data_IF_201941608648
#
_entry.id   IF_201941608648
#
_cell.length_a   1.000
_cell.length_b   1.000
_cell.length_c   1.000
_cell.angle_alpha   90.00
_cell.angle_beta   90.00
_cell.angle_gamma   90.00
#
_symmetry.space_group_name_H-M   'P 1'
#
loop_
_entity.id
_entity.type
_entity.pdbx_description
1 polymer ?
#
# COMPACT_ATOMS: atom_id res chain seq x y z
N UNK A 1 -26.74 -29.85 -3.68
CA UNK A 1 -25.19 -29.05 -4.42
C UNK A 1 -26.02 -27.85 -5.12
N UNK A 2 -27.20 -27.06 -4.70
CA UNK A 2 -28.00 -26.18 -5.51
C UNK A 2 -28.10 -25.01 -4.99
N UNK A 3 -27.54 -23.64 -5.15
CA UNK A 3 -27.72 -22.26 -4.87
C UNK A 3 -26.87 -22.14 -3.71
N UNK A 4 -25.71 -21.57 -4.40
CA UNK A 4 -24.84 -20.28 -3.42
C UNK A 4 -23.70 -19.85 -4.86
N UNK A 5 -24.10 -19.89 -5.90
CA UNK A 5 -23.18 -19.54 -6.68
C UNK A 5 -23.88 -17.90 -7.85
N UNK A 6 -24.62 -17.11 -6.65
CA UNK A 6 -24.66 -15.77 -7.73
C UNK A 6 -24.25 -14.61 -7.11
N UNK A 7 -23.07 -14.35 -6.08
CA UNK A 7 -22.85 -13.76 -5.47
C UNK A 7 -20.76 -12.70 -5.47
N UNK A 8 -20.42 -13.60 -6.39
CA UNK A 8 -18.74 -13.87 -6.16
C UNK A 8 -17.98 -13.44 -7.61
N UNK A 9 -18.40 -12.59 -8.44
CA UNK A 9 -18.36 -12.10 -9.53
C UNK A 9 -17.50 -11.00 -9.38
N UNK A 10 -16.12 -11.12 -9.26
CA UNK A 10 -14.78 -9.48 -9.23
C UNK A 10 -14.60 -9.55 -8.17
N UNK A 11 -13.28 -10.47 -8.20
CA UNK A 11 -12.27 -9.57 -6.50
C UNK A 11 -11.22 -10.10 -7.10
N UNK A 12 -10.32 -8.98 -7.07
CA UNK A 12 -8.92 -9.53 -6.83
C UNK A 12 -8.36 -9.44 -5.04
N UNK A 13 -8.29 -10.74 -4.88
CA UNK A 13 -7.61 -11.68 -3.72
C UNK A 13 -5.87 -11.03 -3.36
N UNK A 14 -5.82 -10.21 -2.60
CA UNK A 14 -4.65 -9.57 -2.05
C UNK A 14 -4.53 -10.21 -0.83
N UNK A 15 -3.73 -11.13 0.03
CA UNK A 15 -4.04 -11.63 1.06
C UNK A 15 -2.85 -10.78 2.69
N UNK A 16 -3.61 -10.05 3.15
CA UNK A 16 -3.25 -9.62 4.07
C UNK A 16 -3.66 -9.97 5.77
N UNK A 17 -3.35 -10.13 6.50
CA UNK A 17 -4.12 -10.15 8.16
C UNK A 17 -4.51 -9.19 8.30
N UNK A 18 -5.91 -9.36 8.58
CA UNK A 18 -6.98 -8.24 8.83
C UNK A 18 -7.01 -7.92 10.32
N UNK A 19 -6.12 -7.04 10.57
CA UNK A 19 -6.62 -6.23 11.69
C UNK A 19 -7.37 -5.13 11.14
N UNK A 20 -8.81 -4.69 11.45
CA UNK A 20 -9.05 -3.36 11.35
C UNK A 20 -8.72 -2.07 11.87
N UNK A 21 -7.94 -1.52 10.78
CA UNK A 21 -7.04 -0.10 11.16
C UNK A 21 -8.11 0.92 10.92
N UNK A 22 -8.53 1.58 12.45
CA UNK A 22 -8.78 2.54 12.20
C UNK A 22 -7.57 3.55 13.08
N UNK A 23 -6.72 3.75 12.25
CA UNK A 23 -5.80 4.29 11.82
C UNK A 23 -5.73 5.65 11.01
N UNK A 24 -5.73 6.92 11.68
CA UNK A 24 -5.92 7.95 11.19
C UNK A 24 -4.58 8.24 10.24
N UNK A 25 -4.88 8.48 9.19
CA UNK A 25 -3.44 9.54 8.07
C UNK A 25 -2.46 9.77 9.16
N UNK A 26 -1.63 9.73 8.23
CA UNK A 26 -0.55 10.72 9.15
C UNK A 26 -0.13 11.48 8.22
N UNK A 27 0.54 13.08 8.68
CA UNK A 27 0.54 13.89 7.33
C UNK A 27 2.16 14.86 8.11
N UNK A 28 3.26 15.03 7.61
CA UNK A 28 4.08 15.76 8.26
C UNK A 28 4.66 16.38 6.78
N UNK A 29 4.96 18.05 7.29
CA UNK A 29 5.21 18.64 6.82
C UNK A 29 6.77 18.60 7.24
N UNK A 30 7.60 18.13 6.35
CA UNK A 30 9.18 17.78 6.28
C UNK A 30 10.01 19.54 6.58
N UNK A 31 10.75 19.43 7.95
CA UNK A 31 11.65 20.76 7.88
C UNK A 31 10.66 22.20 8.12
N UNK A 32 9.30 21.93 8.39
CA UNK A 32 8.20 23.03 8.54
C UNK A 32 7.72 22.63 9.44
N UNK A 33 6.82 23.94 9.87
CA UNK A 33 5.25 24.17 10.96
C UNK A 33 4.25 23.02 10.97
N UNK A 34 3.58 23.09 11.51
CA UNK A 34 1.92 22.83 11.09
C UNK A 34 1.74 23.45 9.93
N UNK A 35 0.85 22.69 8.80
CA UNK A 35 -0.08 23.43 7.77
C UNK A 35 -1.46 23.14 7.49
N UNK A 36 -2.01 23.32 7.65
CA UNK A 36 -3.64 22.99 6.73
C UNK A 36 -3.69 23.08 5.42
N UNK A 37 -3.65 22.37 4.24
CA UNK A 37 -3.46 21.94 3.17
C UNK A 37 -5.36 22.30 2.49
N UNK A 38 -5.60 22.63 1.00
CA UNK A 38 -6.41 23.58 0.43
C UNK A 38 -7.51 22.43 0.53
N UNK A 39 -7.76 21.10 0.84
CA UNK A 39 -8.39 20.32 1.19
C UNK A 39 -8.86 20.19 2.59
N UNK A 40 -8.34 20.94 3.68
CA UNK A 40 -8.39 21.00 5.02
C UNK A 40 -7.93 19.77 5.68
N UNK A 41 -6.92 19.05 5.52
CA UNK A 41 -5.65 18.62 5.79
C UNK A 41 -5.17 18.51 6.63
N UNK A 42 -4.91 18.38 7.83
CA UNK A 42 -3.98 19.24 8.52
C UNK A 42 -2.80 17.78 8.52
N UNK A 43 -1.56 18.59 7.89
CA UNK A 43 -0.25 18.00 7.95
C UNK A 43 0.53 18.66 9.82
N UNK A 44 1.18 17.86 10.13
CA UNK A 44 1.71 18.15 11.09
C UNK A 44 3.14 18.77 11.23
N UNK A 45 3.56 19.53 12.40
CA UNK A 45 4.98 19.52 12.16
C UNK A 45 6.01 18.73 11.86
N UNK A 46 7.17 18.96 11.48
CA UNK A 46 8.30 18.31 11.17
C UNK A 46 8.65 17.12 12.86
N UNK A 47 8.44 16.16 12.49
CA UNK A 47 8.27 15.14 13.52
C UNK A 47 8.64 13.14 12.63
N UNK A 48 9.37 12.68 13.85
CA UNK A 48 9.37 11.02 13.27
C UNK A 48 10.90 10.86 12.93
N UNK A 49 11.94 11.80 12.46
CA UNK A 49 12.99 11.82 12.03
C UNK A 49 13.75 11.56 13.03
N UNK A 50 14.98 10.81 12.33
CA UNK A 50 16.61 10.35 13.19
C UNK A 50 17.24 11.58 13.16
N UNK A 51 17.54 11.93 12.10
CA UNK A 51 18.55 13.95 12.10
C UNK A 51 18.88 14.21 10.97
N UNK A 52 19.12 15.09 10.19
CA UNK A 52 18.80 15.75 9.16
C UNK A 52 18.70 17.67 9.66
N UNK A 53 18.60 18.08 8.90
CA UNK A 53 18.35 20.01 9.29
C UNK A 53 17.19 20.27 8.22
N UNK A 54 16.12 20.70 8.82
CA UNK A 54 15.22 21.75 8.60
C UNK A 54 15.25 22.95 7.85
N UNK A 55 14.87 23.01 6.38
CA UNK A 55 15.17 24.03 6.03
C UNK A 55 14.14 24.93 5.02
N UNK A 56 13.90 26.02 5.14
CA UNK A 56 12.74 27.10 4.43
C UNK A 56 13.41 27.86 3.41
N UNK A 57 12.74 27.90 1.84
CA UNK A 57 12.94 28.85 0.80
C UNK A 57 11.48 29.52 0.92
N UNK A 58 11.56 30.64 0.17
CA UNK A 58 10.43 31.26 0.23
C UNK A 58 9.52 31.57 -1.83
N UNK A 59 10.54 30.31 -2.51
CA UNK A 59 10.22 30.22 -3.69
C UNK A 59 8.91 29.66 -3.77
N UNK A 60 8.17 29.46 -5.01
CA UNK A 60 6.61 29.25 -5.26
C UNK A 60 6.81 28.00 -6.15
N UNK A 61 6.30 26.92 -5.61
CA UNK A 61 6.42 25.50 -5.99
C UNK A 61 5.08 25.56 -7.19
N UNK A 62 5.60 24.84 -8.82
CA UNK A 62 4.57 24.77 -9.50
C UNK A 62 3.87 23.38 -9.91
N UNK A 63 3.14 23.48 -10.09
CA UNK A 63 2.48 21.65 -10.31
C UNK A 63 1.45 20.99 -9.27
N UNK A 64 1.34 22.01 -8.08
CA UNK A 64 0.30 21.60 -6.85
C UNK A 64 -0.33 22.93 -6.61
N UNK A 65 -1.72 22.16 -5.62
CA UNK A 65 -2.56 23.06 -5.27
C UNK A 65 -2.10 23.97 -4.17
N UNK A 66 -1.24 23.44 -3.52
CA UNK A 66 -0.39 23.32 -2.05
C UNK A 66 0.89 23.62 -1.85
N UNK A 67 1.76 24.88 -2.10
CA UNK A 67 2.74 25.08 -2.71
C UNK A 67 3.32 25.23 -1.55
N UNK A 68 2.71 25.64 -0.44
CA UNK A 68 3.37 25.74 1.02
C UNK A 68 4.14 24.46 1.59
N UNK A 69 3.36 23.50 1.19
CA UNK A 69 3.92 22.16 1.17
C UNK A 69 5.23 22.02 0.90
N UNK A 70 5.73 22.71 -0.21
CA UNK A 70 7.01 22.48 -0.54
C UNK A 70 8.31 23.67 -0.23
N UNK A 71 7.59 24.52 0.69
CA UNK A 71 8.75 25.71 0.90
C UNK A 71 9.48 25.05 1.88
N UNK A 72 9.11 24.27 2.51
CA UNK A 72 10.20 23.40 3.78
C UNK A 72 10.72 22.25 3.21
N UNK A 73 11.75 21.70 3.93
CA UNK A 73 12.11 20.45 3.29
C UNK A 73 12.74 19.86 4.88
N UNK A 74 13.57 18.77 4.99
CA UNK A 74 14.28 18.28 5.34
C UNK A 74 15.26 17.50 4.71
N UNK A 75 16.33 17.59 5.04
CA UNK A 75 17.56 17.26 4.51
C UNK A 75 18.90 17.05 5.04
N UNK A 76 19.55 15.82 4.96
CA UNK A 76 21.16 15.11 5.54
C UNK A 76 22.13 15.20 4.96
N UNK A 77 23.06 16.23 5.44
CA UNK A 77 24.50 16.78 5.24
C UNK A 77 25.46 15.60 5.39
N UNK A 78 25.13 14.93 6.31
CA UNK A 78 26.09 13.76 6.85
C UNK A 78 25.60 12.28 5.78
N UNK A 79 26.91 11.21 6.38
CA UNK A 79 26.67 9.89 5.38
C UNK A 79 26.00 8.95 6.54
N UNK A 80 24.86 9.46 7.47
CA UNK A 80 24.41 8.72 8.35
C UNK A 80 22.73 8.49 7.51
N UNK A 81 22.11 8.08 7.19
CA UNK A 81 20.82 7.71 6.31
C UNK A 81 20.19 8.84 6.88
N UNK A 82 18.93 9.95 6.74
CA UNK A 82 18.13 10.02 6.69
C UNK A 82 16.59 9.04 6.82
N UNK A 83 16.20 8.58 8.16
CA UNK A 83 15.24 8.25 8.60
C UNK A 83 14.12 8.61 8.81
N UNK A 84 13.26 8.80 8.55
CA UNK A 84 11.18 8.96 9.17
C UNK A 84 11.02 7.79 9.70
N UNK A 85 10.44 7.49 10.94
CA UNK A 85 9.71 6.40 11.89
C UNK A 85 8.62 6.79 12.28
N UNK A 86 7.39 6.06 11.88
CA UNK A 86 6.35 5.98 12.69
C UNK A 86 5.56 4.61 12.59
N UNK A 87 5.07 4.23 14.62
CA UNK A 87 5.05 3.73 14.43
C UNK A 87 3.17 3.83 14.01
N UNK A 88 2.95 2.52 13.84
CA UNK A 88 1.48 2.34 12.89
C UNK A 88 1.36 0.30 13.11
N UNK A 89 -0.41 0.11 13.29
CA UNK A 89 -0.86 -0.85 13.19
C UNK A 89 -0.44 -1.57 12.20
N UNK A 90 -0.08 -3.17 12.18
CA UNK A 90 0.04 -3.93 10.90
C UNK A 90 -0.85 -3.53 9.67
N UNK A 91 -0.54 -4.12 8.30
CA UNK A 91 -1.75 -3.49 7.62
C UNK A 91 -1.02 -3.28 6.34
N UNK A 92 -1.73 -2.71 5.37
CA UNK A 92 -1.90 -2.15 4.19
C UNK A 92 -1.90 -0.67 4.38
N UNK A 93 -0.41 0.20 3.54
CA UNK A 93 -0.88 1.08 3.80
C UNK A 93 0.00 1.99 2.22
N UNK A 94 -0.82 3.16 1.92
CA UNK A 94 -0.09 4.48 0.56
C UNK A 94 1.42 5.33 1.39
N UNK A 95 2.22 5.16 0.94
CA UNK A 95 3.26 6.13 1.46
C UNK A 95 3.24 7.16 0.38
N UNK A 96 2.90 8.49 0.56
CA UNK A 96 3.17 9.26 -0.38
C UNK A 96 4.52 9.90 -0.22
N UNK A 97 4.99 10.27 -1.13
CA UNK A 97 6.85 11.23 -0.84
C UNK A 97 6.58 12.32 -1.75
N UNK A 98 6.48 13.45 -1.03
CA UNK A 98 5.96 14.62 -2.08
C UNK A 98 7.64 15.49 -1.95
N UNK A 99 7.91 16.15 -3.33
CA UNK A 99 9.38 16.49 -3.59
C UNK A 99 9.16 17.75 -4.53
N UNK A 100 10.42 18.80 -3.96
CA UNK A 100 10.16 19.86 -5.42
C UNK A 100 11.93 19.74 -5.30
N UNK A 101 12.66 20.51 -6.32
CA UNK A 101 14.06 21.06 -6.26
C UNK A 101 14.10 22.27 -5.96
N UNK A 102 13.65 23.10 -5.17
CA UNK A 102 13.95 24.41 -5.25
C UNK A 102 15.14 25.19 -4.20
N UNK A 103 16.50 24.10 -4.29
CA UNK A 103 17.78 25.03 -4.16
C UNK A 103 18.27 25.24 -5.46
N UNK A 104 18.40 27.08 -5.83
CA UNK A 104 19.24 27.23 -7.47
C UNK A 104 19.98 26.70 -7.63
N UNK A 105 21.08 26.19 -7.01
CA UNK A 105 22.49 26.12 -7.25
C UNK A 105 22.13 24.20 -7.51
N UNK A 106 21.58 23.32 -7.02
CA UNK A 106 21.01 22.22 -7.26
C UNK A 106 20.24 22.07 -8.85
N UNK A 107 19.50 23.07 -9.19
CA UNK A 107 18.36 23.14 -10.26
C UNK A 107 19.32 22.61 -11.68
N UNK A 108 19.53 21.81 -11.67
CA UNK A 108 20.33 20.72 -12.99
C UNK A 108 20.25 19.48 -12.79
N UNK A 109 20.24 18.54 -13.69
CA UNK A 109 20.01 17.45 -13.87
C UNK A 109 21.13 16.55 -13.70
N UNK A 110 21.30 15.48 -12.70
CA UNK A 110 23.09 14.69 -11.84
C UNK A 110 23.46 15.55 -10.56
N UNK A 111 22.90 16.40 -9.98
CA UNK A 111 23.14 17.31 -9.15
C UNK A 111 22.96 17.24 -7.56
N UNK A 112 21.60 16.24 -7.30
CA UNK A 112 21.37 15.63 -6.68
C UNK A 112 20.34 13.92 -6.70
N UNK A 113 21.05 12.94 -6.44
CA UNK A 113 20.71 12.07 -6.64
C UNK A 113 20.82 11.02 -5.43
N UNK A 114 19.72 10.48 -4.23
CA UNK A 114 19.57 9.33 -4.03
C UNK A 114 18.47 7.89 -3.89
N UNK A 115 18.53 7.14 -3.19
CA UNK A 115 17.74 6.14 -3.09
C UNK A 115 16.15 6.46 -2.08
N UNK A 116 15.66 5.42 -2.14
CA UNK A 116 14.42 5.55 -0.91
C UNK A 116 14.50 4.36 -0.77
N UNK A 117 14.24 4.14 0.12
CA UNK A 117 13.82 2.43 1.17
C UNK A 117 12.13 2.57 1.90
N UNK A 118 11.66 1.91 1.68
CA UNK A 118 10.72 1.40 2.72
C UNK A 118 10.50 -0.11 3.18
N UNK A 119 10.70 0.40 4.70
CA UNK A 119 10.89 -1.05 5.52
C UNK A 119 12.00 -1.72 5.00
N UNK A 120 13.07 -1.01 4.34
CA UNK A 120 14.99 -1.74 3.92
C UNK A 120 14.47 -2.25 2.58
N UNK A 121 13.45 -1.89 1.67
CA UNK A 121 12.70 -2.62 0.34
C UNK A 121 13.14 -0.88 -0.51
N UNK A 122 13.98 -1.29 -1.31
CA UNK A 122 14.00 -0.07 -2.48
C UNK A 122 13.06 0.48 -3.17
N UNK A 123 12.43 1.74 -2.99
CA UNK A 123 11.06 2.08 -3.80
C UNK A 123 11.64 2.88 -4.78
N UNK A 124 12.88 4.10 -4.50
CA UNK A 124 13.09 5.08 -5.85
C UNK A 124 15.04 4.74 -5.70
N UNK A 125 15.47 4.58 -6.67
CA UNK A 125 16.49 4.42 -7.21
C UNK A 125 17.26 5.43 -8.21
N UNK A 126 18.25 5.94 -7.65
CA UNK A 126 19.30 6.86 -8.32
C UNK A 126 18.24 8.04 -8.67
N UNK A 127 17.25 8.52 -7.62
CA UNK A 127 16.02 9.11 -7.89
C UNK A 127 16.75 10.71 -7.97
N UNK A 128 16.47 11.47 -8.71
CA UNK A 128 16.33 13.37 -9.35
C UNK A 128 15.35 14.02 -9.45
N UNK A 129 15.53 14.61 -8.36
CA UNK A 129 13.94 15.68 -8.65
C UNK A 129 14.04 16.73 -9.60
N UNK A 130 14.69 16.65 -9.93
CA UNK A 130 15.23 17.89 -11.04
C UNK A 130 14.94 17.85 -12.46
N UNK A 131 15.58 16.61 -12.56
CA UNK A 131 15.71 16.06 -14.08
C UNK A 131 13.92 14.95 -13.95
N UNK A 132 13.45 14.82 -12.73
CA UNK A 132 12.27 14.03 -13.31
C UNK A 132 11.44 15.28 -13.36
N UNK A 133 11.33 16.51 -12.87
CA UNK A 133 10.18 17.82 -13.27
C UNK A 133 10.86 18.83 -13.47
N UNK A 134 11.63 19.36 -13.16
CA UNK A 134 12.56 20.34 -13.34
C UNK A 134 12.42 21.41 -12.19
N UNK A 135 13.18 22.54 -12.38
CA UNK A 135 12.72 23.59 -11.06
C UNK A 135 12.03 23.84 -10.50
N UNK A 136 11.11 23.81 -9.25
CA UNK A 136 10.17 24.99 -8.36
C UNK A 136 9.16 23.72 -9.06
N UNK A 137 9.07 22.23 -9.44
CA UNK A 137 7.81 21.80 -9.72
C UNK A 137 7.67 20.50 -8.71
N UNK A 138 6.24 20.34 -8.30
CA UNK A 138 6.07 19.52 -7.56
C UNK A 138 6.05 18.22 -7.88
N UNK A 139 6.22 16.89 -7.26
CA UNK A 139 6.07 15.77 -7.62
C UNK A 139 5.46 15.05 -6.54
N UNK A 140 4.90 13.93 -6.54
CA UNK A 140 4.43 13.12 -5.61
C UNK A 140 4.61 11.54 -6.63
N UNK A 141 5.57 10.74 -5.25
CA UNK A 141 6.11 9.43 -5.34
C UNK A 141 5.02 8.85 -4.64
N UNK A 142 4.38 7.84 -5.08
CA UNK A 142 3.42 7.13 -4.55
C UNK A 142 3.44 5.47 -4.05
N UNK A 143 4.03 4.82 -2.77
CA UNK A 143 4.00 3.38 -3.00
C UNK A 143 3.19 2.90 -1.95
N UNK A 144 2.73 1.34 -2.29
CA UNK A 144 2.26 0.68 -1.13
C UNK A 144 2.92 -0.18 -0.34
N UNK A 145 2.96 -0.26 0.80
CA UNK A 145 3.45 -0.88 1.53
C UNK A 145 2.85 -1.81 2.41
N UNK A 146 2.99 -2.66 2.53
CA UNK A 146 2.30 -3.92 4.00
C UNK A 146 3.30 -4.02 5.57
N UNK A 147 2.63 -3.04 5.99
CA UNK A 147 3.54 -3.26 7.83
C UNK A 147 3.12 -4.79 8.17
N UNK A 148 4.26 -5.29 8.58
CA UNK A 148 3.85 -6.94 9.64
C UNK A 148 5.08 -6.63 10.96
N UNK A 149 6.01 -5.32 11.17
CA UNK A 149 6.50 -5.00 12.39
C UNK A 149 6.05 -4.05 13.07
N UNK A 150 4.66 -3.04 13.05
CA UNK A 150 4.00 -2.36 14.26
C UNK A 150 4.90 -1.15 13.52
N UNK A 151 5.66 -0.76 12.15
CA UNK A 151 6.39 0.46 12.15
C UNK A 151 6.38 0.67 10.62
N UNK A 152 6.47 2.16 9.80
CA UNK A 152 6.89 2.26 8.39
C UNK A 152 8.14 2.79 8.66
N UNK A 153 9.08 2.50 8.33
CA UNK A 153 10.55 3.04 8.22
C UNK A 153 10.96 3.84 6.91
N UNK A 154 10.89 5.01 6.43
CA UNK A 154 11.43 5.40 5.31
C UNK A 154 12.93 6.58 5.28
N UNK A 155 13.74 5.29 4.86
CA UNK A 155 14.73 5.82 4.75
C UNK A 155 15.45 6.37 2.89
N UNK A 156 16.14 7.38 3.23
CA UNK A 156 16.89 7.96 2.02
C UNK A 156 18.19 7.91 2.21
N UNK A 157 19.10 7.51 1.00
CA UNK A 157 20.25 7.03 0.98
C UNK A 157 21.06 8.16 0.28
N UNK A 158 21.70 8.71 0.77
CA UNK A 158 22.87 9.82 -0.18
C UNK A 158 23.46 9.34 -1.46
N UNK A 159 23.59 9.47 -2.81
CA UNK A 159 24.68 9.25 -3.79
C UNK A 159 24.96 10.28 -4.30
N UNK A 160 24.29 11.46 -4.54
CA UNK A 160 24.79 13.15 -4.85
C UNK A 160 24.75 13.79 -4.30
N UNK A 161 24.96 14.89 -3.69
CA UNK A 161 24.47 15.81 -2.95
C UNK A 161 23.91 15.20 -1.42
N UNK A 162 23.41 16.21 -1.02
CA UNK A 162 22.17 15.38 0.38
C UNK A 162 20.72 15.39 -0.11
N UNK A 163 20.07 13.92 0.36
CA UNK A 163 19.17 13.50 0.01
C UNK A 163 18.01 14.41 1.24
N UNK A 164 16.72 14.55 0.11
CA UNK A 164 15.79 15.90 0.95
C UNK A 164 14.36 15.31 0.72
N UNK A 165 13.53 15.87 1.61
CA UNK A 165 12.36 15.13 1.46
C UNK A 165 11.15 16.50 1.78
N UNK A 166 10.06 16.77 1.27
CA UNK A 166 9.49 18.01 1.55
C UNK A 166 8.32 17.98 1.99
N UNK A 167 7.21 16.83 2.05
CA UNK A 167 6.62 16.28 3.03
C UNK A 167 6.02 14.95 3.07
N UNK A 168 5.59 14.12 3.74
CA UNK A 168 5.27 12.53 3.75
C UNK A 168 3.92 12.48 4.35
N UNK A 169 3.13 11.98 3.51
CA UNK A 169 1.68 11.31 3.83
C UNK A 169 1.81 9.72 3.84
N UNK A 170 1.30 9.40 5.25
CA UNK A 170 0.49 7.83 5.36
C UNK A 170 -0.61 7.71 5.34
N UNK A 171 -1.47 6.81 4.10
CA UNK A 171 -2.81 6.10 4.41
C UNK A 171 -2.74 5.70 4.55
N UNK A 172 -3.55 4.84 5.78
CA UNK A 172 -3.78 3.06 5.82
C UNK A 172 -4.75 3.40 5.03
N UNK A 173 -4.70 2.05 4.09
CA UNK A 173 -5.15 1.63 2.93
C UNK A 173 -6.13 1.49 3.79
N UNK A 174 -7.42 1.63 3.78
CA UNK A 174 -8.73 1.40 4.41
C UNK A 174 -8.94 -0.02 4.72
N UNK A 175 -9.57 -0.32 5.87
CA UNK A 175 -10.10 -1.71 5.55
C UNK A 175 -10.68 -1.95 4.63
N UNK A 176 -9.92 -2.62 3.53
CA UNK A 176 -10.09 -2.66 2.26
C UNK A 176 -11.17 -3.93 2.74
N UNK A 177 -12.32 -3.80 1.96
CA UNK A 177 -13.28 -4.71 2.48
C UNK A 177 -13.03 -5.98 2.41
N UNK A 178 -13.17 -6.64 3.45
CA UNK A 178 -12.32 -8.14 4.10
C UNK A 178 -13.94 -9.29 3.24
N UNK A 179 -13.58 -10.53 2.96
CA UNK A 179 -14.19 -11.82 2.20
C UNK A 179 -13.17 -12.47 3.17
N UNK A 180 -14.23 -13.08 4.50
CA UNK A 180 -13.58 -14.21 4.87
C UNK A 180 -14.41 -15.67 4.68
N UNK A 181 -13.29 -16.39 4.07
CA UNK A 181 -13.85 -17.63 3.97
C UNK A 181 -13.89 -18.53 4.57
N UNK A 182 -14.83 -19.06 5.54
CA UNK A 182 -14.58 -19.96 6.47
C UNK A 182 -14.79 -21.64 6.19
N UNK A 183 -14.11 -22.14 6.65
CA UNK A 183 -13.94 -23.90 6.07
C UNK A 183 -14.04 -24.59 7.34
N UNK A 184 -15.66 -25.43 7.41
CA UNK A 184 -15.26 -26.48 8.49
C UNK A 184 -16.44 -27.52 7.68
N UNK A 185 -15.74 -28.78 8.69
CA UNK A 185 -16.71 -30.10 8.14
C UNK A 185 -18.08 -29.70 8.83
N UNK A 186 -18.84 -31.20 7.62
CA UNK A 186 -20.52 -31.51 8.26
C UNK A 186 -20.27 -31.38 9.57
N UNK A 187 -19.51 -32.00 10.51
CA UNK A 187 -19.29 -32.18 12.14
C UNK A 187 -19.26 -30.08 12.95
N UNK A 188 -18.83 -29.68 12.07
CA UNK A 188 -18.76 -28.37 12.69
C UNK A 188 -16.99 -28.27 13.12
N UNK A 189 -16.20 -29.61 12.87
CA UNK A 189 -14.47 -29.07 12.91
C UNK A 189 -14.00 -27.74 11.71
N UNK A 190 -13.34 -27.04 12.44
CA UNK A 190 -12.44 -26.13 11.23
C UNK A 190 -11.36 -27.12 10.40
N UNK A 191 -11.26 -26.91 9.30
CA UNK A 191 -10.56 -27.42 8.58
C UNK A 191 -9.25 -27.04 8.51
N UNK A 192 -8.37 -27.57 8.83
CA UNK A 192 -7.25 -27.29 8.51
C UNK A 192 -6.20 -27.43 7.14
N UNK A 193 -5.32 -26.61 7.07
CA UNK A 193 -4.40 -26.38 5.34
C UNK A 193 -4.50 -25.42 4.94
N UNK A 194 -4.42 -25.22 3.24
CA UNK A 194 -3.97 -24.02 2.95
C UNK A 194 -5.17 -23.60 2.07
N UNK A 195 -5.67 -22.31 1.53
CA UNK A 195 -6.30 -22.02 0.39
C UNK A 195 -5.16 -21.04 -0.40
N UNK A 196 -4.93 -22.19 -1.67
CA UNK A 196 -4.08 -21.68 -3.08
C UNK A 196 -4.89 -21.21 -3.57
N UNK A 197 -5.22 -19.63 -4.30
CA UNK A 197 -5.45 -19.18 -4.89
C UNK A 197 -4.63 -18.58 -6.21
N UNK A 198 -5.57 -18.28 -7.13
CA UNK A 198 -4.46 -17.73 -8.81
C UNK A 198 -5.44 -16.93 -9.44
N UNK A 199 -5.26 -15.96 -10.21
CA UNK A 199 -5.59 -15.11 -11.22
C UNK A 199 -5.13 -15.22 -12.25
N UNK A 200 -5.80 -15.23 -13.47
CA UNK A 200 -5.19 -14.60 -14.63
C UNK A 200 -5.61 -14.47 -15.41
N UNK A 201 -5.10 -13.01 -16.18
CA UNK A 201 -5.84 -12.61 -17.24
C UNK A 201 -4.45 -12.06 -18.63
N UNK A 202 -5.01 -12.30 -19.92
CA UNK A 202 -3.87 -11.55 -20.91
C UNK A 202 -2.90 -10.71 -20.51
N UNK A 203 -3.22 -10.04 -19.11
CA UNK A 203 -2.14 -9.10 -18.22
C UNK A 203 -1.66 -9.33 -17.49
N UNK A 204 -2.45 -10.07 -16.43
CA UNK A 204 -2.11 -10.27 -15.11
C UNK A 204 -1.91 -11.53 -15.03
N UNK A 205 -0.94 -11.82 -13.92
CA UNK A 205 -1.01 -13.39 -13.16
C UNK A 205 -0.84 -13.07 -12.05
N UNK A 206 -1.66 -13.20 -11.07
CA UNK A 206 -1.72 -13.40 -9.61
C UNK A 206 -1.93 -14.22 -9.11
N UNK A 207 -1.37 -14.67 -7.75
CA UNK A 207 -1.27 -16.02 -7.20
C UNK A 207 -0.59 -15.79 -5.70
N UNK A 208 -1.09 -16.82 -4.90
CA UNK A 208 -0.53 -17.35 -3.71
C UNK A 208 -1.47 -17.96 -2.96
N UNK A 209 -0.92 -18.78 -1.60
CA UNK A 209 -1.44 -19.48 -0.81
C UNK A 209 -1.44 -19.07 0.49
N UNK A 210 -2.68 -18.91 1.42
CA UNK A 210 -3.40 -19.00 2.56
C UNK A 210 -3.17 -20.01 3.67
N UNK A 211 -2.62 -19.30 4.71
CA UNK A 211 -2.89 -20.89 5.84
C UNK A 211 -4.01 -20.47 6.30
N UNK A 212 -5.26 -21.38 6.67
CA UNK A 212 -6.41 -21.58 7.46
C UNK A 212 -5.48 -21.27 8.74
N UNK A 213 -6.45 -20.23 9.72
CA UNK A 213 -6.35 -19.87 11.06
C UNK A 213 -7.75 -20.41 11.24
N UNK A 214 -7.81 -21.34 12.22
CA UNK A 214 -9.63 -21.94 12.78
C UNK A 214 -9.98 -22.31 11.64
N UNK A 215 -9.73 -23.03 10.75
CA UNK A 215 -10.77 -23.34 9.57
C UNK A 215 -10.64 -21.38 8.34
N UNK A 216 -10.01 -20.22 8.85
CA UNK A 216 -10.54 -19.35 8.40
C UNK A 216 -9.27 -18.86 7.60
N UNK A 217 -9.83 -18.50 6.50
CA UNK A 217 -9.02 -17.50 5.46
C UNK A 217 -9.54 -16.35 4.67
N UNK A 218 -8.31 -14.71 5.49
CA UNK A 218 -9.37 -13.62 5.03
C UNK A 218 -8.67 -12.86 4.74
N UNK A 219 -9.43 -12.52 3.41
CA UNK A 219 -9.19 -11.67 1.49
C UNK A 219 -8.98 -10.61 2.06
N UNK A 220 -8.24 -9.62 1.15
CA UNK A 220 -8.51 -8.13 1.56
C UNK A 220 -9.12 -8.01 -0.43
N UNK A 221 -10.27 -7.65 -0.70
CA UNK A 221 -11.12 -7.10 -1.78
C UNK A 221 -10.35 -5.90 -2.52
N UNK A 222 -9.55 -6.41 -3.60
CA UNK A 222 -9.19 -5.03 -3.76
C UNK A 222 -10.20 -4.67 -4.92
N UNK A 223 -10.82 -2.47 -4.75
CA UNK A 223 -11.41 -2.52 -5.66
C UNK A 223 -11.10 -0.98 -5.94
N UNK A 224 -9.63 -1.17 -6.37
CA UNK A 224 -9.17 0.34 -7.03
C UNK A 224 -9.80 0.00 -8.41
N UNK A 225 -9.96 1.36 -8.96
CA UNK A 225 -10.45 1.21 -10.56
C UNK A 225 -8.59 1.14 -11.48
N UNK A 226 -7.98 1.45 -11.26
CA UNK A 226 -7.23 0.75 -11.90
C UNK A 226 -6.26 -0.15 -12.15
N UNK A 227 -6.77 -1.12 -11.19
CA UNK A 227 -6.26 -2.52 -11.08
C UNK A 227 -7.47 -3.18 -11.47
N UNK A 228 -8.41 -2.58 -11.48
CA UNK A 228 -9.43 -3.44 -12.12
C UNK A 228 -10.04 -2.97 -14.00
N UNK A 229 -9.36 -1.96 -13.82
CA UNK A 229 -9.50 -1.61 -15.71
C UNK A 229 -7.68 -2.48 -15.91
N UNK A 230 -6.92 -2.68 -15.68
CA UNK A 230 -6.19 -3.55 -15.72
C UNK A 230 -6.41 -5.41 -15.88
N UNK A 231 -7.11 -5.95 -15.31
CA UNK A 231 -7.70 -6.99 -15.27
C UNK A 231 -8.34 -7.69 -16.22
N UNK A 232 -9.66 -6.79 -16.96
CA UNK A 232 -10.29 -7.08 -17.46
C UNK A 232 -11.23 -8.26 -17.74
N UNK A 233 -11.19 -9.22 -18.30
CA UNK A 233 -12.08 -10.94 -18.09
C UNK A 233 -11.12 -11.52 -17.66
N UNK A 234 -11.26 -11.59 -16.31
CA UNK A 234 -10.27 -12.77 -15.44
C UNK A 234 -10.63 -14.72 -14.91
N UNK A 235 -10.32 -15.08 -14.92
CA UNK A 235 -10.27 -16.41 -14.13
C UNK A 235 -9.78 -16.53 -12.86
N UNK A 236 -10.25 -16.88 -11.97
CA UNK A 236 -10.24 -16.88 -10.59
C UNK A 236 -10.18 -18.42 -10.33
N UNK A 237 -9.49 -18.90 -9.81
CA UNK A 237 -9.03 -20.38 -9.31
C UNK A 237 -9.13 -20.22 -7.66
N UNK A 238 -9.48 -21.24 -6.73
CA UNK A 238 -9.45 -21.52 -5.49
C UNK A 238 -9.60 -23.21 -5.31
N UNK A 239 -8.25 -22.93 -4.59
CA UNK A 239 -8.04 -24.74 -4.07
C UNK A 239 -7.52 -24.83 -2.88
N UNK A 240 -8.05 -25.31 -1.78
CA UNK A 240 -8.16 -25.87 -0.51
C UNK A 240 -7.73 -27.13 -0.65
N UNK A 241 -6.41 -26.90 0.26
CA UNK A 241 -5.43 -28.40 0.41
C UNK A 241 -6.08 -28.11 2.31
N UNK A 242 -5.74 -29.42 2.45
CA UNK A 242 -5.98 -29.97 3.66
C UNK A 242 -4.47 -30.29 4.86
N UNK A 243 -4.62 -30.39 5.64
CA UNK A 243 -2.98 -30.54 6.55
C UNK A 243 -2.21 -31.05 5.75
N UNK A 244 -2.51 -32.74 4.79
CA UNK A 244 -1.78 -33.51 4.27
C UNK A 244 -1.48 -32.78 3.05
N UNK A 245 -2.00 -31.77 2.75
CA UNK A 245 -1.63 -31.50 1.20
C UNK A 245 -2.46 -32.11 0.11
N UNK A 246 -3.62 -32.42 0.63
CA UNK A 246 -4.73 -33.16 -0.61
C UNK A 246 -5.65 -31.98 -0.35
N UNK A 247 -5.68 -31.92 -2.16
CA UNK A 247 -7.19 -30.88 -2.20
C UNK A 247 -8.54 -31.41 -2.04
N UNK A 248 -8.87 -30.69 -1.32
CA UNK A 248 -10.58 -31.01 -0.25
C UNK A 248 -11.26 -30.18 -1.39
N UNK A 249 -11.33 -28.82 -1.93
CA UNK A 249 -12.02 -28.63 -2.26
C UNK A 249 -11.52 -27.64 -3.72
N UNK A 250 -12.19 -27.14 -4.74
CA UNK A 250 -12.08 -25.90 -5.55
C UNK A 250 -13.25 -25.18 -5.99
N UNK A 251 -13.05 -24.12 -6.63
CA UNK A 251 -13.72 -23.51 -7.70
C UNK A 251 -12.84 -22.83 -8.39
N UNK A 252 -13.40 -22.74 -10.05
CA UNK A 252 -13.23 -21.75 -10.85
C UNK A 252 -14.25 -21.30 -11.29
N UNK A 253 -14.12 -19.86 -11.65
CA UNK A 253 -15.08 -18.61 -12.14
C UNK A 253 -14.48 -17.62 -13.06
N UNK A 254 -15.55 -17.51 -13.94
CA UNK A 254 -14.91 -16.04 -14.67
C UNK A 254 -15.80 -14.82 -13.94
N UNK A 255 -14.75 -13.56 -13.77
CA UNK A 255 -14.85 -12.23 -13.16
C UNK A 255 -14.94 -11.49 -14.03
N UNK A 256 -15.66 -10.16 -14.36
CA UNK A 256 -15.82 -9.16 -14.97
C UNK A 256 -15.82 -7.82 -13.86
N UNK A 257 -14.08 -7.48 -13.66
CA UNK A 257 -14.48 -6.41 -12.37
C UNK A 257 -15.27 -5.38 -12.77
N UNK A 258 -15.44 -4.77 -14.07
CA UNK A 258 -16.17 -3.69 -14.37
C UNK A 258 -17.31 -3.68 -14.07
N UNK A 259 -18.04 -5.23 -13.64
CA UNK A 259 -19.06 -4.92 -13.61
C UNK A 259 -19.71 -5.09 -11.92
N UNK A 260 -18.36 -5.49 -10.96
CA UNK A 260 -18.93 -6.59 -10.19
C UNK A 260 -19.13 -5.54 -8.76
N UNK A 261 -20.01 -5.17 -8.13
CA UNK A 261 -20.47 -4.79 -6.81
C UNK A 261 -20.37 -5.40 -5.42
N UNK A 262 -19.04 -4.96 -5.17
CA UNK A 262 -18.55 -5.07 -4.16
C UNK A 262 -19.33 -5.15 -2.26
N UNK A 263 -20.38 -4.24 -2.73
CA UNK A 263 -21.17 -3.66 -1.47
C UNK A 263 -21.69 -4.84 -0.62
N UNK A 264 -22.13 -5.61 -0.78
CA UNK A 264 -23.27 -7.12 -0.54
C UNK A 264 -22.11 -8.10 0.23
N UNK A 265 -20.70 -7.52 -0.21
CA UNK A 265 -20.00 -9.24 0.48
C UNK A 265 -18.77 -8.45 1.35
N UNK A 266 -18.89 -6.62 1.31
CA UNK A 266 -18.03 -6.43 2.12
C UNK A 266 -17.73 -6.77 3.97
N UNK A 267 -16.78 -7.20 4.22
CA UNK A 267 -16.75 -7.34 5.75
C UNK A 267 -17.69 -8.54 6.09
N UNK A 268 -18.00 -9.60 5.04
CA UNK A 268 -19.17 -10.59 5.28
C UNK A 268 -18.20 -12.22 5.10
N UNK A 269 -18.47 -12.95 5.92
CA UNK A 269 -18.07 -14.14 6.34
C UNK A 269 -18.74 -15.23 5.36
N UNK A 270 -17.88 -15.50 4.20
CA UNK A 270 -18.37 -17.04 3.75
C UNK A 270 -18.28 -18.08 4.32
N UNK A 271 -19.51 -19.18 4.53
CA UNK A 271 -18.99 -20.54 4.83
C UNK A 271 -19.40 -21.26 4.04
N UNK A 272 -18.12 -22.21 3.86
CA UNK A 272 -17.69 -23.81 3.14
C UNK A 272 -18.26 -24.91 3.95
N UNK A 273 -19.03 -25.35 3.72
CA UNK A 273 -19.41 -26.74 4.56
C UNK A 273 -18.88 -28.04 3.28
N UNK A 274 -17.60 -28.47 4.32
CA UNK A 274 -16.99 -29.91 3.65
C UNK A 274 -17.60 -31.13 4.16
N UNK A 275 -17.42 -32.28 3.58
CA UNK A 275 -18.00 -33.44 3.71
C UNK A 275 -16.52 -33.91 4.19
N UNK A 276 -15.78 -34.72 5.14
CA UNK A 276 -15.02 -35.05 6.12
C UNK A 276 -14.81 -36.57 5.48
N UNK A 277 -13.71 -36.40 4.72
CA UNK A 277 -13.15 -37.79 3.88
C UNK A 277 -13.19 -39.00 4.44
#
# INVERSE_FOLDING_TARGET
MKKFFGVVAGFVLACLPAAAQTQQPIRVNCGGGSYTDSNGQVWQADTGYNTGTGSTNIVTTTGTSDPTLYRSNRYNATTTPLIYSFAVPNGGYRVNLLFAENAPALQVAGARIFNVKLNGIAVLQNFDIYAAVGANTAVMESFNTTVTGGKIAIEFDRLVQNPKINAIEILPLGAEPLLTLKFTYTDGTPVSGSLHYAMSSSLLSLGGVLPLVNGQATCVLVSSPEVLGLIGQTQLFLNLTDGTGTMVWQVSMGVNPASADLSSVQNSTLNVVLTKP
#
